data_IF_954043228990
#
_entry.id   IF_954043228990
#
_cell.length_a   1.000
_cell.length_b   1.000
_cell.length_c   1.000
_cell.angle_alpha   90.00
_cell.angle_beta   90.00
_cell.angle_gamma   90.00
#
_symmetry.space_group_name_H-M   'P 1'
#
loop_
_entity.id
_entity.type
_entity.pdbx_description
1 polymer ?
#
# COMPACT_ATOMS: atom_id res chain seq x y z
N UNK A 1 -0.10 -9.39 12.73
CA UNK A 1 -0.71 -9.25 13.77
C UNK A 1 -1.67 -7.48 13.22
N UNK A 2 -2.92 -7.50 13.28
CA UNK A 2 -3.53 -6.43 12.78
C UNK A 2 -3.42 -5.27 13.18
N UNK A 3 -3.19 -3.81 11.94
CA UNK A 3 -2.59 -2.48 12.62
C UNK A 3 -3.48 -1.80 13.86
N UNK A 4 -4.57 -2.04 13.98
CA UNK A 4 -5.05 -1.90 15.27
C UNK A 4 -5.05 -2.51 16.50
N UNK A 5 -4.97 -3.67 16.41
CA UNK A 5 -4.42 -4.36 17.24
C UNK A 5 -3.36 -4.43 18.20
N UNK A 6 -2.27 -4.30 17.42
CA UNK A 6 -1.17 -3.70 17.41
C UNK A 6 -0.58 -2.05 18.10
N UNK A 7 -1.49 -1.32 17.87
CA UNK A 7 -2.36 -0.13 18.52
C UNK A 7 -2.39 -0.23 19.80
N UNK A 8 -3.70 -1.13 20.15
CA UNK A 8 -4.28 -1.28 21.48
C UNK A 8 -3.59 -1.93 22.32
N UNK A 9 -2.66 -3.08 21.58
CA UNK A 9 -1.41 -3.28 22.77
C UNK A 9 -0.45 -2.33 23.05
N UNK A 10 0.40 -1.31 22.18
CA UNK A 10 0.96 -0.53 22.73
C UNK A 10 0.72 0.31 23.89
N UNK A 11 -0.85 0.97 24.00
CA UNK A 11 -1.38 1.89 24.88
C UNK A 11 -1.70 1.21 25.92
N UNK A 12 -2.06 -0.50 25.93
CA UNK A 12 -2.35 -1.40 27.49
C UNK A 12 -1.08 -1.05 27.72
N UNK A 13 -0.02 -1.48 27.06
CA UNK A 13 1.31 -1.63 27.94
C UNK A 13 1.96 -0.24 28.24
N UNK A 14 1.52 0.59 27.74
CA UNK A 14 2.08 1.94 28.19
C UNK A 14 0.84 2.34 29.41
N UNK A 15 -0.06 2.22 29.27
CA UNK A 15 -0.70 2.31 30.57
C UNK A 15 -0.56 1.84 31.48
N UNK A 16 -0.26 -0.04 31.77
CA UNK A 16 0.49 -0.42 32.84
C UNK A 16 1.76 -0.30 32.81
N UNK A 17 2.55 0.67 32.52
CA UNK A 17 3.67 1.46 33.02
C UNK A 17 4.80 0.61 32.47
N UNK A 18 4.35 0.55 31.25
CA UNK A 18 6.07 0.01 30.64
C UNK A 18 6.52 1.06 30.05
N UNK A 19 8.32 0.93 29.85
CA UNK A 19 8.93 1.54 29.39
C UNK A 19 8.93 1.43 27.51
N UNK A 20 9.41 2.09 27.04
CA UNK A 20 9.02 2.03 25.39
C UNK A 20 10.11 0.84 25.23
N UNK A 21 11.31 0.84 26.09
CA UNK A 21 12.13 0.03 24.98
C UNK A 21 11.45 -1.68 25.97
N UNK A 22 10.80 -2.03 25.95
CA UNK A 22 10.13 -2.90 26.96
C UNK A 22 9.06 -3.11 26.28
N UNK A 23 8.01 -2.18 25.88
CA UNK A 23 7.24 -2.42 24.84
C UNK A 23 7.82 -3.09 23.86
N UNK A 24 8.62 -2.60 22.91
CA UNK A 24 9.30 -3.01 21.69
C UNK A 24 9.86 -4.21 21.58
N UNK A 25 10.34 -4.55 23.10
CA UNK A 25 10.74 -5.86 22.84
C UNK A 25 9.76 -7.06 23.31
N UNK A 26 9.27 -6.71 23.81
CA UNK A 26 7.79 -7.63 24.38
C UNK A 26 7.12 -7.51 22.75
N UNK A 27 6.67 -6.84 22.32
CA UNK A 27 5.78 -6.84 20.52
C UNK A 27 7.13 -7.22 19.54
N UNK A 28 8.26 -7.34 19.51
CA UNK A 28 9.24 -7.89 18.57
C UNK A 28 9.07 -6.32 18.01
N UNK A 29 8.84 -5.01 17.74
CA UNK A 29 9.14 -3.88 16.76
C UNK A 29 10.02 -3.34 17.40
N UNK A 30 10.56 -2.24 16.06
CA UNK A 30 11.31 -0.85 16.30
C UNK A 30 10.61 0.23 17.75
N UNK A 31 11.63 0.63 18.61
CA UNK A 31 11.24 1.72 19.52
C UNK A 31 10.64 2.92 18.68
N UNK A 32 10.75 3.10 17.21
CA UNK A 32 10.08 4.41 16.46
C UNK A 32 9.44 3.55 16.22
N UNK A 33 8.70 2.48 16.07
CA UNK A 33 7.63 2.03 15.57
C UNK A 33 6.40 2.32 17.05
N UNK A 34 6.80 2.20 18.20
CA UNK A 34 6.07 2.29 19.27
C UNK A 34 6.06 3.79 19.56
N UNK A 35 7.29 4.60 19.12
CA UNK A 35 6.54 6.09 19.48
C UNK A 35 5.33 6.49 18.44
N UNK A 36 5.61 6.27 16.96
CA UNK A 36 5.02 6.29 15.98
C UNK A 36 3.37 6.09 16.47
N UNK A 37 3.36 5.05 16.84
CA UNK A 37 1.79 4.38 17.40
C UNK A 37 1.43 5.06 19.03
N UNK A 38 2.42 5.68 19.45
CA UNK A 38 1.55 6.63 20.72
C UNK A 38 1.70 8.39 20.23
N UNK A 39 1.85 8.37 19.32
CA UNK A 39 1.69 9.70 18.83
C UNK A 39 0.70 9.91 18.16
N UNK A 40 -0.07 8.75 17.52
CA UNK A 40 -1.45 9.33 17.12
C UNK A 40 -2.71 8.82 18.03
N UNK A 41 -3.58 9.00 17.74
CA UNK A 41 -4.87 9.42 18.12
C UNK A 41 -5.80 8.34 17.88
N UNK A 42 -6.50 7.62 18.60
CA UNK A 42 -7.60 6.53 17.75
C UNK A 42 -8.25 6.87 16.14
N UNK A 43 -8.28 8.17 16.13
CA UNK A 43 -9.30 8.61 15.01
C UNK A 43 -8.15 8.56 13.76
N UNK A 44 -6.68 9.34 14.28
CA UNK A 44 -5.74 9.26 13.58
C UNK A 44 -5.20 8.16 13.33
N UNK A 45 -5.50 6.71 13.89
CA UNK A 45 -4.82 5.66 13.54
C UNK A 45 -6.08 4.81 13.05
N UNK A 46 -7.68 5.18 12.97
CA UNK A 46 -8.49 4.84 11.97
C UNK A 46 -8.16 5.36 10.49
N UNK A 47 -7.74 6.56 10.25
CA UNK A 47 -7.63 7.33 9.32
C UNK A 47 -6.76 6.67 8.61
N UNK A 48 -5.53 6.54 9.51
CA UNK A 48 -4.30 5.93 8.81
C UNK A 48 -4.56 4.52 8.30
N UNK A 49 -4.92 3.53 8.90
CA UNK A 49 -5.48 1.93 8.30
C UNK A 49 -6.31 2.07 7.35
N UNK A 50 -7.16 3.08 7.18
CA UNK A 50 -7.59 3.45 5.99
C UNK A 50 -7.14 4.26 4.65
N UNK A 51 -6.62 4.56 5.06
CA UNK A 51 -5.46 5.47 3.94
C UNK A 51 -3.99 3.97 3.49
N UNK A 52 -4.01 3.28 4.69
CA UNK A 52 -3.30 2.16 4.09
C UNK A 52 -3.75 1.30 2.69
N UNK A 53 -5.17 1.70 2.88
CA UNK A 53 -5.80 0.40 2.47
C UNK A 53 -6.10 0.92 1.01
N UNK A 54 -6.31 2.62 1.07
CA UNK A 54 -6.54 3.58 -0.05
C UNK A 54 -5.46 4.11 -0.65
N UNK A 55 -4.24 3.52 -0.98
CA UNK A 55 -3.29 3.80 -1.80
C UNK A 55 -3.90 3.74 -3.24
N UNK A 56 -4.86 4.60 -3.73
CA UNK A 56 -5.12 5.05 -5.19
C UNK A 56 -4.05 4.78 -5.97
N UNK A 57 -3.61 3.59 -6.78
CA UNK A 57 -2.48 3.39 -7.86
C UNK A 57 -2.40 4.42 -8.94
N UNK A 58 -1.34 4.69 -9.52
CA UNK A 58 -1.56 5.76 -10.47
C UNK A 58 -2.13 5.05 -11.74
N UNK A 59 -2.49 3.84 -12.17
CA UNK A 59 -2.96 2.97 -13.02
C UNK A 59 -4.75 3.07 -12.93
N UNK A 60 -5.28 3.47 -11.77
CA UNK A 60 -6.65 2.93 -11.29
C UNK A 60 -7.61 4.01 -12.56
N UNK A 61 -6.90 5.60 -12.33
CA UNK A 61 -7.98 5.72 -13.72
C UNK A 61 -7.54 5.43 -15.18
N UNK A 62 -7.03 4.02 -15.40
CA UNK A 62 -6.53 3.91 -16.79
C UNK A 62 -6.94 2.18 -16.69
N UNK A 63 -7.79 1.73 -15.68
CA UNK A 63 -8.14 0.42 -15.35
C UNK A 63 -8.78 -0.10 -16.80
N UNK A 64 -9.78 0.03 -16.80
CA UNK A 64 -11.08 -0.24 -18.14
C UNK A 64 -9.85 0.19 -19.58
N UNK A 65 -9.44 1.00 -19.66
CA UNK A 65 -8.40 0.95 -20.60
C UNK A 65 -7.42 -0.23 -20.61
N UNK A 66 -6.66 -0.35 -19.79
CA UNK A 66 -5.78 -1.72 -20.03
C UNK A 66 -6.71 -2.95 -20.35
N UNK A 67 -7.62 -2.85 -19.55
CA UNK A 67 -8.39 -4.28 -19.84
C UNK A 67 -9.04 -4.29 -21.15
N UNK A 68 -9.22 -3.24 -21.88
CA UNK A 68 -9.61 -3.46 -23.27
C UNK A 68 -8.49 -3.59 -24.08
N UNK A 69 -7.57 -3.21 -23.86
CA UNK A 69 -5.86 -3.57 -24.65
C UNK A 69 -5.85 -4.99 -24.84
N UNK A 70 -5.78 -5.54 -23.11
CA UNK A 70 -5.60 -7.05 -23.33
C UNK A 70 -6.25 -7.66 -23.54
N UNK A 71 -7.53 -7.72 -23.57
CA UNK A 71 -9.24 -8.07 -23.78
C UNK A 71 -8.79 -7.96 -25.65
N UNK A 72 -8.04 -7.10 -26.38
CA UNK A 72 -8.31 -7.11 -27.72
C UNK A 72 -6.97 -7.86 -28.14
N UNK A 73 -5.94 -7.70 -27.81
CA UNK A 73 -4.72 -8.25 -27.69
C UNK A 73 -4.24 -9.28 -26.37
N UNK A 74 -4.50 -10.50 -26.49
CA UNK A 74 -4.04 -11.22 -25.61
C UNK A 74 -2.40 -11.90 -24.87
N UNK A 75 -1.85 -10.99 -25.99
CA UNK A 75 -0.46 -11.60 -26.28
C UNK A 75 -0.09 -10.32 -25.55
N UNK A 76 -0.26 -9.39 -25.27
CA UNK A 76 0.35 -7.88 -25.41
C UNK A 76 1.09 -7.98 -23.91
N UNK A 77 2.31 -7.51 -23.99
CA UNK A 77 3.20 -7.32 -22.83
C UNK A 77 2.84 -6.33 -21.61
N UNK A 78 3.46 -6.30 -21.07
CA UNK A 78 3.21 -5.08 -19.69
C UNK A 78 4.19 -3.61 -20.40
N UNK A 79 5.31 -4.34 -21.35
CA UNK A 79 6.44 -3.13 -21.67
C UNK A 79 5.48 -2.65 -22.99
N UNK A 80 4.49 -2.98 -24.00
CA UNK A 80 3.48 -2.75 -25.08
C UNK A 80 2.82 -2.11 -24.15
N UNK A 81 1.92 -2.28 -22.82
CA UNK A 81 1.04 -1.35 -22.22
C UNK A 81 1.44 -0.34 -21.59
N UNK A 82 2.70 -0.31 -21.26
CA UNK A 82 3.34 1.09 -20.56
C UNK A 82 4.25 1.80 -21.91
N UNK A 83 4.35 1.23 -23.15
CA UNK A 83 4.36 1.79 -24.23
C UNK A 83 3.49 2.95 -24.41
N UNK A 84 2.00 2.37 -24.77
CA UNK A 84 1.12 2.43 -25.05
C UNK A 84 0.26 3.84 -24.13
N UNK A 85 0.44 3.78 -22.48
CA UNK A 85 0.40 4.40 -21.76
C UNK A 85 1.05 5.95 -21.77
N UNK A 86 2.25 5.72 -22.26
CA UNK A 86 3.55 6.99 -22.07
C UNK A 86 2.94 7.70 -23.47
N UNK A 87 2.96 7.17 -24.32
CA UNK A 87 2.49 7.71 -26.21
C UNK A 87 1.57 8.66 -25.71
N UNK A 88 0.25 7.47 -25.09
CA UNK A 88 -1.42 8.86 -24.97
C UNK A 88 -1.49 9.62 -23.70
N UNK A 89 -1.00 9.56 -22.96
CA UNK A 89 -0.24 10.33 -21.70
C UNK A 89 0.35 11.00 -21.24
N UNK A 90 1.56 11.72 -22.05
CA UNK A 90 2.90 12.34 -22.03
C UNK A 90 2.56 12.57 -20.22
N UNK A 91 1.94 13.41 -19.53
CA UNK A 91 1.96 13.95 -18.15
C UNK A 91 2.18 12.19 -17.14
N UNK A 92 2.13 11.10 -17.67
CA UNK A 92 1.83 9.88 -16.97
C UNK A 92 3.51 9.56 -16.66
N UNK A 93 3.75 9.80 -15.14
CA UNK A 93 4.93 9.03 -14.51
C UNK A 93 4.28 8.03 -13.85
N UNK A 94 4.34 6.72 -14.68
CA UNK A 94 4.97 5.28 -14.54
C UNK A 94 5.85 4.53 -14.69
N UNK A 95 6.28 3.53 -13.72
CA UNK A 95 7.67 2.35 -14.62
C UNK A 95 6.93 1.18 -14.98
N UNK A 96 7.03 0.13 -16.21
CA UNK A 96 6.60 -0.97 -16.39
C UNK A 96 6.72 -1.92 -15.73
N UNK A 97 7.52 -1.79 -14.45
CA UNK A 97 7.28 -3.08 -13.03
C UNK A 97 6.00 -2.81 -12.31
N UNK A 98 5.52 -1.22 -12.68
CA UNK A 98 4.02 -0.72 -12.16
C UNK A 98 2.85 -1.06 -13.01
N UNK A 99 3.12 -1.01 -13.78
CA UNK A 99 2.10 -1.54 -15.08
C UNK A 99 1.77 -3.58 -15.21
N UNK A 100 3.15 -3.94 -15.17
CA UNK A 100 3.37 -5.42 -14.72
C UNK A 100 2.52 -6.03 -13.90
N UNK A 101 2.59 -5.26 -12.47
CA UNK A 101 2.23 -5.73 -10.89
C UNK A 101 0.57 -5.07 -10.74
N UNK A 102 0.33 -4.28 -11.72
CA UNK A 102 -1.12 -3.79 -11.71
C UNK A 102 -2.77 -5.04 -12.06
N UNK A 103 -3.63 -5.10 -10.79
CA UNK A 103 -4.08 -5.93 -10.87
C UNK A 103 -5.08 -6.44 -12.09
N UNK A 104 -4.94 -5.55 -13.36
CA UNK A 104 -6.09 -5.20 -14.56
C UNK A 104 -4.81 -6.71 -15.21
N UNK A 105 -3.63 -6.52 -15.00
CA UNK A 105 -2.29 -7.27 -16.05
C UNK A 105 -2.63 -8.67 -15.42
N UNK A 106 -2.63 -9.78 -16.42
CA UNK A 106 -2.67 -10.99 -15.83
C UNK A 106 -0.92 -11.31 -15.28
N UNK A 107 -1.29 -12.27 -14.35
CA UNK A 107 -0.20 -12.78 -13.90
C UNK A 107 0.55 -13.76 -14.41
N UNK A 108 1.24 -13.90 -15.42
CA UNK A 108 1.52 -15.29 -15.77
C UNK A 108 2.08 -16.29 -14.78
N UNK A 109 1.51 -17.41 -14.32
CA UNK A 109 1.30 -18.30 -13.33
C UNK A 109 3.03 -18.75 -13.68
#
# INVERSE_FOLDING_TARGET
MEKWNMYMEIYQLKQQGFKIRRIARKLGISRTTVYKYLEKSPEEMSGWMASTKTRVKKLDPYEMLIQTWLSENPDMSAAQVHDWLMERYKDLEVGESTVRIYPAFPKLL
#
